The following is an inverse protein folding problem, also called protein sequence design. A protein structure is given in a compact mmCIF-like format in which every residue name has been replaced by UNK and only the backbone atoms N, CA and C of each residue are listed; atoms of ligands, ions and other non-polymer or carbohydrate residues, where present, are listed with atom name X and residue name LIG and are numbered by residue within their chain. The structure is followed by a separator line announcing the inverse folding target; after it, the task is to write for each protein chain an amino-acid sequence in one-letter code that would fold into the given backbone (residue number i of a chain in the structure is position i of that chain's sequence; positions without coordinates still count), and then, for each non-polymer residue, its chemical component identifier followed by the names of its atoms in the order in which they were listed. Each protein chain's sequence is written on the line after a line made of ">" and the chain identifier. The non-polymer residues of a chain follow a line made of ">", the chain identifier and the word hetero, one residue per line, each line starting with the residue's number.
data_IF_019620539730
#
_entry.id   IF_019620539730
#
_cell.length_a   1.000
_cell.length_b   1.000
_cell.length_c   1.000
_cell.angle_alpha   90.00
_cell.angle_beta   90.00
_cell.angle_gamma   90.00
#
_symmetry.space_group_name_H-M   'P 1'
#
loop_
_entity.id
_entity.type
_entity.pdbx_description
1 polymer ?
#
# COMPACT_ATOMS: atom_id res chain seq x y z
N UNK A 1 20.72 15.03 -23.43
CA UNK A 1 20.76 15.11 -25.03
C UNK A 1 19.95 14.72 -25.69
N UNK A 2 18.87 15.38 -26.08
CA UNK A 2 17.75 15.44 -26.83
C UNK A 2 18.31 14.47 -28.74
N UNK A 3 17.35 13.77 -28.76
CA UNK A 3 17.31 13.72 -30.28
C UNK A 3 16.19 13.76 -30.93
N UNK A 4 15.42 14.33 -31.15
CA UNK A 4 14.20 14.21 -32.02
C UNK A 4 14.65 13.61 -33.41
N UNK A 5 14.05 12.69 -33.81
CA UNK A 5 13.66 12.00 -35.52
C UNK A 5 12.20 12.71 -35.88
N UNK A 6 12.43 13.63 -37.11
CA UNK A 6 11.66 13.76 -38.51
C UNK A 6 11.56 12.43 -38.76
N UNK A 7 10.30 12.47 -39.53
CA UNK A 7 9.62 11.32 -40.61
C UNK A 7 9.79 12.56 -41.94
N UNK A 8 10.07 11.62 -43.15
CA UNK A 8 9.75 12.77 -44.57
C UNK A 8 8.75 12.13 -45.10
N UNK A 9 7.98 12.70 -45.58
CA UNK A 9 6.88 12.64 -46.53
C UNK A 9 7.28 11.95 -47.97
N UNK A 10 6.64 11.53 -48.77
CA UNK A 10 5.91 11.12 -50.20
C UNK A 10 5.83 9.87 -50.74
N UNK A 11 4.96 9.29 -50.72
CA UNK A 11 4.80 9.10 -52.23
C UNK A 11 3.62 8.39 -52.68
N UNK A 12 2.72 9.05 -53.88
CA UNK A 12 1.65 8.64 -54.85
C UNK A 12 0.83 7.54 -54.72
N UNK A 13 -0.33 7.95 -54.83
CA UNK A 13 -1.80 7.39 -55.47
C UNK A 13 -1.19 6.78 -56.71
N UNK A 14 -2.06 5.29 -56.20
CA UNK A 14 -2.67 4.31 -57.70
C UNK A 14 -3.91 3.81 -56.87
N UNK A 15 -5.20 4.36 -57.43
CA UNK A 15 -6.70 3.46 -57.21
C UNK A 15 -6.97 2.54 -58.48
N UNK A 16 -7.39 1.89 -57.53
CA UNK A 16 -8.05 0.59 -58.41
C UNK A 16 -9.79 0.70 -58.63
N UNK A 17 -10.00 1.16 -59.29
CA UNK A 17 -11.61 1.73 -59.22
C UNK A 17 -12.27 0.05 -58.71
N UNK A 18 -13.29 0.03 -57.88
CA UNK A 18 -14.12 -1.61 -57.45
C UNK A 18 -15.91 -0.75 -57.08
N UNK A 19 -16.42 -1.41 -57.93
CA UNK A 19 -17.78 -1.11 -58.18
C UNK A 19 -18.81 -0.85 -57.12
N UNK A 20 -19.83 0.41 -57.21
CA UNK A 20 -20.23 0.43 -56.29
C UNK A 20 -21.63 -0.53 -55.53
N UNK A 21 -21.39 -1.18 -55.07
CA UNK A 21 -22.36 -1.86 -54.42
C UNK A 21 -23.03 -1.28 -52.76
N UNK A 22 -23.91 0.12 -52.87
CA UNK A 22 -24.69 0.49 -52.13
C UNK A 22 -25.46 0.18 -51.41
N UNK A 23 -25.06 -0.44 -50.04
CA UNK A 23 -25.20 -0.65 -48.72
C UNK A 23 -24.80 -0.07 -47.81
N UNK A 24 -26.29 0.79 -47.15
CA UNK A 24 -25.93 1.56 -45.74
C UNK A 24 -24.95 1.14 -44.84
N UNK A 25 -23.96 1.32 -44.78
CA UNK A 25 -23.32 0.78 -43.64
C UNK A 25 -23.70 0.82 -42.33
N UNK A 26 -25.06 2.05 -42.25
CA UNK A 26 -25.31 1.94 -40.79
C UNK A 26 -26.59 0.81 -40.76
N UNK A 27 -26.96 0.37 -42.06
CA UNK A 27 -28.17 -0.20 -42.35
C UNK A 27 -27.41 -2.31 -41.82
N UNK A 28 -26.22 -1.80 -41.88
CA UNK A 28 -25.28 -3.64 -41.96
C UNK A 28 -25.46 -3.41 -40.55
N UNK A 29 -25.01 -2.69 -39.85
CA UNK A 29 -24.71 -2.16 -38.05
C UNK A 29 -25.58 -2.77 -37.41
N UNK A 30 -27.05 -1.75 -37.54
CA UNK A 30 -28.11 -2.05 -37.04
C UNK A 30 -28.67 -3.30 -37.47
N UNK A 31 -28.82 -3.86 -38.48
CA UNK A 31 -28.95 -5.35 -38.72
C UNK A 31 -28.38 -6.42 -38.11
N UNK A 32 -27.05 -5.96 -38.05
CA UNK A 32 -26.13 -7.15 -37.01
C UNK A 32 -26.51 -7.33 -35.72
N UNK A 33 -26.42 -5.76 -35.36
CA UNK A 33 -27.14 -5.85 -34.00
C UNK A 33 -28.14 -6.68 -33.37
N UNK A 34 -29.42 -6.25 -34.28
CA UNK A 34 -30.74 -6.32 -34.46
C UNK A 34 -30.81 -7.81 -34.09
N UNK A 35 -29.88 -8.48 -34.93
CA UNK A 35 -29.63 -10.55 -35.43
C UNK A 35 -29.03 -10.68 -33.69
N UNK A 36 -28.08 -9.79 -33.36
CA UNK A 36 -27.21 -10.23 -32.20
C UNK A 36 -27.93 -10.61 -30.78
N UNK A 37 -28.77 -9.48 -31.16
CA UNK A 37 -30.12 -9.02 -29.90
C UNK A 37 -31.14 -10.32 -29.73
N UNK A 38 -31.12 -10.95 -30.99
CA UNK A 38 -32.80 -12.00 -31.19
C UNK A 38 -31.89 -12.96 -31.07
N UNK A 39 -30.59 -13.53 -31.37
CA UNK A 39 -29.87 -14.37 -30.78
C UNK A 39 -29.80 -14.00 -29.36
N UNK A 40 -29.36 -13.42 -28.44
CA UNK A 40 -29.29 -13.06 -27.21
C UNK A 40 -30.43 -13.71 -26.27
N UNK A 41 -32.07 -12.85 -26.98
CA UNK A 41 -32.76 -13.24 -26.78
C UNK A 41 -33.20 -14.59 -26.84
N UNK A 42 -32.71 -15.46 -27.83
CA UNK A 42 -33.30 -16.40 -27.98
C UNK A 42 -32.51 -17.99 -27.24
N UNK A 43 -31.47 -17.40 -26.62
CA UNK A 43 -30.66 -18.14 -25.33
C UNK A 43 -31.43 -18.43 -24.25
N UNK A 44 -31.75 -19.91 -23.65
CA UNK A 44 -32.10 -20.53 -22.42
C UNK A 44 -31.79 -19.32 -21.47
N UNK A 45 -32.52 -19.07 -20.45
CA UNK A 45 -32.51 -18.66 -19.38
C UNK A 45 -30.75 -19.39 -18.30
N UNK A 46 -30.16 -20.26 -18.69
CA UNK A 46 -29.52 -21.18 -18.27
C UNK A 46 -28.29 -20.96 -19.03
N UNK A 47 -28.36 -20.11 -20.44
CA UNK A 47 -27.17 -19.98 -20.73
C UNK A 47 -26.64 -18.50 -20.99
N UNK A 48 -27.30 -17.50 -20.18
CA UNK A 48 -27.22 -16.18 -19.45
C UNK A 48 -26.95 -16.63 -17.90
N UNK A 49 -26.44 -17.56 -17.64
CA UNK A 49 -26.21 -17.32 -16.15
C UNK A 49 -24.93 -17.12 -16.15
N UNK A 50 -24.83 -15.91 -15.37
CA UNK A 50 -23.56 -14.83 -15.03
C UNK A 50 -22.40 -16.09 -14.49
N UNK A 51 -21.07 -16.33 -14.84
CA UNK A 51 -20.23 -17.11 -14.13
C UNK A 51 -20.29 -16.46 -12.72
N UNK A 52 -19.89 -17.56 -11.97
CA UNK A 52 -19.62 -16.96 -10.88
C UNK A 52 -18.63 -16.47 -10.15
N UNK A 53 -18.10 -15.45 -9.45
CA UNK A 53 -16.82 -14.41 -8.89
C UNK A 53 -16.25 -15.42 -8.28
N UNK A 54 -15.18 -15.54 -8.57
CA UNK A 54 -14.00 -16.35 -7.93
C UNK A 54 -13.06 -15.55 -7.03
N UNK A 55 -12.86 -16.47 -6.02
CA UNK A 55 -11.77 -15.58 -4.35
C UNK A 55 -10.75 -15.24 -5.56
N UNK A 56 -10.38 -15.68 -6.72
CA UNK A 56 -9.05 -14.48 -6.95
C UNK A 56 -9.79 -13.13 -7.77
N UNK A 57 -10.79 -13.28 -8.73
CA UNK A 57 -11.51 -12.24 -8.94
C UNK A 57 -11.81 -11.41 -7.56
N UNK A 58 -11.83 -12.07 -7.00
CA UNK A 58 -12.43 -11.10 -5.61
C UNK A 58 -11.17 -10.44 -5.08
N UNK A 59 -10.03 -10.94 -4.51
CA UNK A 59 -8.36 -10.53 -4.58
C UNK A 59 -8.19 -9.26 -5.53
N UNK A 60 -8.53 -9.77 -6.68
CA UNK A 60 -8.12 -8.55 -7.62
C UNK A 60 -8.93 -7.26 -7.03
N UNK A 61 -10.09 -7.55 -7.12
CA UNK A 61 -11.15 -6.70 -7.16
C UNK A 61 -10.85 -5.49 -5.77
N UNK A 62 -10.80 -6.24 -4.15
CA UNK A 62 -10.34 -5.58 -3.11
C UNK A 62 -8.50 -4.77 -3.25
N UNK A 63 -8.05 -5.70 -3.89
CA UNK A 63 -6.84 -5.27 -3.86
C UNK A 63 -6.17 -3.69 -5.08
N UNK A 64 -7.05 -3.64 -6.25
CA UNK A 64 -7.12 -2.61 -6.98
C UNK A 64 -7.88 -1.52 -6.27
N UNK A 65 -9.20 -1.96 -5.60
CA UNK A 65 -9.94 -0.87 -4.80
C UNK A 65 -9.29 -0.55 -4.04
N UNK A 66 -8.65 -1.13 -3.20
CA UNK A 66 -8.43 -0.03 -2.25
C UNK A 66 -6.70 0.14 -1.81
N UNK A 67 -5.79 0.19 -2.76
CA UNK A 67 -4.87 0.05 -3.65
C UNK A 67 -3.41 -0.43 -2.55
N UNK A 68 -4.03 -1.84 -2.65
CA UNK A 68 -2.81 -2.45 -1.86
C UNK A 68 -1.86 -2.77 -2.48
N UNK A 69 -0.40 -2.71 -1.93
CA UNK A 69 0.96 -3.23 -2.49
C UNK A 69 0.43 -4.45 -3.12
N UNK A 70 1.74 -5.24 -3.76
CA UNK A 70 1.76 -6.76 -4.10
C UNK A 70 2.90 -7.36 -3.48
N UNK A 71 2.35 -8.13 -2.85
CA UNK A 71 2.93 -9.26 -1.88
C UNK A 71 3.73 -10.55 -2.82
N UNK A 72 4.90 -10.97 -2.69
CA UNK A 72 5.53 -12.05 -3.61
C UNK A 72 6.11 -13.24 -2.82
N UNK A 73 5.46 -13.67 -1.38
CA UNK A 73 5.90 -14.54 -0.21
C UNK A 73 5.43 -15.60 -0.79
N UNK A 74 5.05 -16.12 -1.46
CA UNK A 74 5.02 -17.46 -2.08
C UNK A 74 6.52 -18.31 -3.02
N UNK A 75 6.54 -16.98 -4.01
CA UNK A 75 7.80 -17.42 -4.56
C UNK A 75 9.13 -17.08 -4.30
N UNK A 76 9.06 -16.71 -2.25
CA UNK A 76 10.71 -17.40 -2.05
C UNK A 76 10.81 -18.46 -1.51
N UNK A 77 12.08 -18.92 -2.01
CA UNK A 77 12.32 -20.06 -1.30
C UNK A 77 12.33 -20.49 -0.20
N UNK A 78 12.42 -21.36 0.27
CA UNK A 78 12.23 -21.77 1.81
C UNK A 78 11.14 -20.76 3.25
N UNK A 79 10.12 -19.74 2.32
CA UNK A 79 9.44 -19.14 3.00
C UNK A 79 8.32 -20.09 3.64
N UNK A 80 8.10 -19.72 5.02
CA UNK A 80 7.19 -20.42 5.61
C UNK A 80 6.03 -19.51 6.67
N UNK A 81 4.93 -19.96 6.58
CA UNK A 81 3.74 -19.33 6.81
C UNK A 81 3.19 -19.42 8.28
N UNK A 82 3.90 -20.13 8.90
CA UNK A 82 3.82 -20.51 10.37
C UNK A 82 4.73 -19.34 11.42
N UNK A 83 4.62 -18.42 11.97
CA UNK A 83 5.23 -18.06 13.22
C UNK A 83 6.89 -18.69 13.14
N UNK A 84 6.68 -19.98 13.85
CA UNK A 84 7.57 -20.80 14.00
C UNK A 84 8.35 -21.34 13.12
N UNK A 85 7.70 -21.59 12.12
CA UNK A 85 9.00 -21.76 11.05
C UNK A 85 10.01 -20.48 10.30
N UNK A 86 9.54 -19.39 10.74
CA UNK A 86 9.94 -18.09 10.14
C UNK A 86 11.23 -17.73 11.16
N UNK A 87 10.65 -18.94 12.04
CA UNK A 87 12.31 -18.26 13.49
C UNK A 87 12.09 -17.34 14.75
N UNK A 88 10.06 -16.99 14.34
CA UNK A 88 9.62 -16.13 15.62
C UNK A 88 9.69 -17.47 16.71
N UNK A 89 9.93 -17.23 18.05
CA UNK A 89 9.64 -17.49 19.13
C UNK A 89 8.25 -17.73 19.54
N UNK A 90 7.90 -19.11 19.88
CA UNK A 90 6.16 -19.67 19.83
C UNK A 90 5.85 -18.87 21.43
N UNK A 91 6.26 -17.96 22.23
CA UNK A 91 6.56 -17.19 22.93
C UNK A 91 6.11 -15.95 23.36
N UNK A 92 5.90 -15.37 22.65
CA UNK A 92 5.54 -13.81 22.47
C UNK A 92 4.06 -14.30 22.13
N UNK A 93 3.08 -13.81 22.73
CA UNK A 93 1.76 -13.55 22.70
C UNK A 93 1.82 -12.26 21.27
N UNK A 94 2.29 -11.69 21.37
CA UNK A 94 2.75 -10.33 20.20
C UNK A 94 2.49 -10.87 19.17
N UNK A 95 3.00 -12.05 18.19
CA UNK A 95 3.34 -12.64 17.20
C UNK A 95 1.89 -12.68 16.48
N UNK A 96 0.89 -11.96 16.60
CA UNK A 96 -0.15 -11.59 15.69
C UNK A 96 -0.14 -12.63 14.47
N UNK A 97 -0.97 -12.74 13.64
CA UNK A 97 -0.90 -13.46 12.31
C UNK A 97 -0.81 -12.26 11.21
N UNK A 98 -1.24 -10.45 11.95
CA UNK A 98 -0.57 -9.54 11.24
C UNK A 98 0.94 -9.22 10.88
N UNK A 99 1.73 -10.25 12.18
CA UNK A 99 3.10 -10.00 11.72
C UNK A 99 3.70 -10.73 11.00
N UNK A 100 3.12 -11.59 10.72
CA UNK A 100 3.68 -12.91 9.49
C UNK A 100 3.23 -12.56 8.41
N UNK A 101 4.00 -12.46 7.15
CA UNK A 101 3.62 -12.07 5.72
C UNK A 101 2.91 -14.16 5.17
N UNK A 102 1.75 -13.93 4.96
CA UNK A 102 1.34 -15.68 4.70
C UNK A 102 1.05 -15.47 3.09
N UNK A 103 1.57 -16.73 2.69
CA UNK A 103 1.66 -17.44 1.12
C UNK A 103 0.84 -18.32 0.77
N UNK A 104 -0.02 -17.74 -0.26
CA UNK A 104 -0.75 -18.69 -0.68
C UNK A 104 -0.04 -19.63 -1.88
N UNK A 105 0.43 -20.74 -1.68
CA UNK A 105 0.83 -21.83 -2.29
C UNK A 105 0.72 -22.76 -3.38
N UNK A 106 -0.66 -22.60 -3.29
CA UNK A 106 -1.97 -23.01 -4.61
C UNK A 106 -1.71 -22.09 -5.87
N UNK A 107 -1.32 -20.87 -5.76
CA UNK A 107 -1.37 -19.90 -6.03
C UNK A 107 0.04 -18.78 -7.16
N UNK A 108 0.75 -20.09 -6.78
CA UNK A 108 2.46 -19.56 -6.93
C UNK A 108 2.62 -18.75 -8.13
N UNK A 109 1.82 -19.93 -9.58
CA UNK A 109 2.25 -19.76 -10.61
C UNK A 109 1.06 -19.01 -11.35
N UNK A 110 0.25 -18.28 -10.58
CA UNK A 110 -0.49 -17.39 -11.31
C UNK A 110 -0.22 -15.78 -11.22
N UNK A 111 -0.94 -15.43 -12.54
CA UNK A 111 -0.17 -14.01 -12.40
C UNK A 111 -0.87 -13.05 -11.01
N UNK A 112 -2.03 -13.53 -10.79
CA UNK A 112 -2.77 -12.93 -9.60
C UNK A 112 -2.05 -13.17 -8.15
N UNK A 113 -1.54 -14.00 -8.05
CA UNK A 113 -0.92 -14.43 -6.72
C UNK A 113 -0.41 -12.87 -5.87
N UNK A 114 0.43 -12.13 -6.49
CA UNK A 114 0.64 -11.10 -5.67
C UNK A 114 -0.58 -9.91 -5.05
N UNK A 115 -1.05 -9.98 -5.13
CA UNK A 115 -2.63 -9.52 -5.34
C UNK A 115 -3.37 -10.55 -4.15
N UNK A 116 -3.39 -11.54 -4.75
CA UNK A 116 -4.09 -12.72 -3.69
C UNK A 116 -2.94 -12.17 -2.60
N UNK A 117 -1.83 -12.68 -1.74
CA UNK A 117 -0.88 -12.59 -0.98
C UNK A 117 -1.74 -11.23 0.05
N UNK A 118 -1.47 -9.98 -1.07
CA UNK A 118 -1.88 -8.88 -0.40
C UNK A 118 -3.14 -8.50 0.43
N UNK A 119 -4.25 -9.29 -0.01
CA UNK A 119 -5.61 -9.23 0.65
C UNK A 119 -5.54 -9.94 1.27
N UNK A 120 -4.51 -11.25 1.39
CA UNK A 120 -4.66 -12.22 2.64
C UNK A 120 -3.88 -12.05 3.92
N UNK A 121 -3.04 -10.66 3.03
CA UNK A 121 -2.11 -10.08 4.22
C UNK A 121 -2.59 -8.89 4.80
N UNK A 122 -3.46 -8.64 4.48
CA UNK A 122 -4.46 -7.76 4.52
C UNK A 122 -5.23 -8.22 5.24
N UNK A 123 -6.04 -9.47 5.64
CA UNK A 123 -6.52 -9.95 6.91
C UNK A 123 -7.94 -9.63 5.73
N UNK A 124 -8.27 -9.54 4.76
CA UNK A 124 -9.87 -9.06 3.88
C UNK A 124 -10.21 -10.25 3.76
N UNK A 125 -9.54 -11.46 3.11
CA UNK A 125 -9.64 -12.95 2.91
C UNK A 125 -8.73 -14.02 3.91
N UNK A 126 -9.33 -15.06 4.22
CA UNK A 126 -8.33 -15.78 4.68
C UNK A 126 -8.21 -16.98 3.66
N UNK A 127 -6.83 -17.56 4.08
CA UNK A 127 -6.05 -18.66 3.48
C UNK A 127 -7.31 -19.67 3.83
N UNK A 128 -7.32 -21.19 3.51
CA UNK A 128 -8.47 -22.47 4.11
C UNK A 128 -8.01 -22.58 5.49
N UNK A 129 -8.58 -24.09 5.89
CA UNK A 129 -8.03 -24.77 7.23
C UNK A 129 -6.49 -24.90 7.08
N UNK A 130 -5.96 -25.40 6.12
CA UNK A 130 -4.74 -26.04 5.78
C UNK A 130 -3.43 -24.50 5.63
N UNK A 131 -4.03 -23.80 6.16
CA UNK A 131 -3.20 -22.21 6.16
C UNK A 131 -2.13 -22.19 5.18
N UNK A 132 -2.47 -22.99 4.04
CA UNK A 132 -1.67 -23.14 2.91
C UNK A 132 -2.22 -22.71 1.67
N UNK A 133 -3.59 -23.12 0.92
CA UNK A 133 -4.33 -22.89 -0.08
C UNK A 133 -5.25 -21.64 0.08
N UNK A 134 -5.55 -20.75 -0.68
CA UNK A 134 -6.44 -19.86 -1.04
C UNK A 134 -7.38 -20.49 -1.75
N UNK A 135 -7.56 -21.59 -2.79
CA UNK A 135 -8.35 -22.35 -3.51
C UNK A 135 -9.09 -20.91 -4.81
N UNK A 136 -8.20 -20.39 -5.40
CA UNK A 136 -8.30 -19.21 -6.28
C UNK A 136 -9.38 -19.44 -7.53
N UNK A 137 -9.78 -20.13 -7.70
CA UNK A 137 -11.35 -20.74 -8.77
C UNK A 137 -12.40 -21.04 -7.76
N UNK A 138 -12.43 -21.31 -6.62
CA UNK A 138 -13.75 -21.39 -5.93
C UNK A 138 -14.65 -20.61 -5.74
N UNK A 139 -15.88 -20.29 -5.88
CA UNK A 139 -16.74 -19.45 -6.09
C UNK A 139 -16.84 -18.57 -4.87
N UNK A 140 -17.08 -16.79 -4.77
CA UNK A 140 -16.46 -16.39 -3.34
C UNK A 140 -18.24 -15.98 -3.61
N UNK A 141 -18.83 -16.48 -1.76
CA UNK A 141 -20.18 -15.82 -1.51
C UNK A 141 -20.49 -14.39 -1.50
N UNK A 142 -21.45 -13.89 -1.71
CA UNK A 142 -21.90 -12.34 -1.44
C UNK A 142 -21.83 -11.83 0.11
N UNK A 143 -21.65 -13.24 0.83
CA UNK A 143 -21.82 -12.56 2.45
C UNK A 143 -19.78 -12.54 2.77
N UNK A 144 -19.15 -13.37 1.97
CA UNK A 144 -17.94 -13.38 1.92
C UNK A 144 -17.57 -12.23 1.44
N UNK A 145 -17.49 -11.91 0.70
CA UNK A 145 -17.10 -10.25 -0.20
C UNK A 145 -17.70 -9.33 0.83
N UNK A 146 -18.86 -9.29 1.04
CA UNK A 146 -18.87 -7.78 1.86
C UNK A 146 -18.63 -7.71 3.50
N UNK A 147 -18.00 -8.90 3.74
CA UNK A 147 -17.68 -8.99 5.03
C UNK A 147 -16.08 -8.74 4.64
N UNK A 148 -15.38 -9.06 3.52
CA UNK A 148 -13.85 -8.10 3.19
C UNK A 148 -13.79 -7.03 2.52
N UNK A 149 -14.67 -6.81 2.51
CA UNK A 149 -15.05 -4.97 2.13
C UNK A 149 -15.46 -3.98 3.46
N UNK A 150 -16.17 -4.85 4.05
CA UNK A 150 -16.13 -4.20 5.74
C UNK A 150 -15.18 -3.94 6.18
N UNK A 151 -14.40 -5.44 6.11
CA UNK A 151 -12.84 -5.37 7.24
C UNK A 151 -11.87 -4.24 6.30
N UNK A 152 -11.91 -3.73 4.73
CA UNK A 152 -10.93 -2.60 4.35
C UNK A 152 -11.67 -1.88 4.84
N UNK A 153 -13.06 -1.00 5.24
CA UNK A 153 -13.52 0.20 5.38
C UNK A 153 -13.10 0.29 6.88
N UNK A 154 -13.25 -0.59 7.78
CA UNK A 154 -12.82 -0.77 9.53
C UNK A 154 -11.82 -1.28 10.03
N UNK A 155 -10.99 -1.33 9.41
CA UNK A 155 -9.86 -2.34 9.52
C UNK A 155 -10.18 -3.65 10.03
N UNK A 156 -9.28 -4.72 10.07
CA UNK A 156 -9.39 -6.17 10.62
C UNK A 156 -9.47 -6.34 11.45
N UNK A 157 -9.77 -5.77 12.60
CA UNK A 157 -9.88 -6.34 14.08
C UNK A 157 -10.45 -7.01 14.75
N UNK A 158 -10.27 -8.19 14.90
CA UNK A 158 -11.68 -9.38 15.17
C UNK A 158 -12.55 -9.32 16.21
N UNK A 159 -12.40 -7.98 17.18
CA UNK A 159 -12.93 -7.91 18.13
C UNK A 159 -14.55 -6.80 17.23
N UNK A 160 -14.72 -6.77 16.23
CA UNK A 160 -15.40 -5.85 15.70
C UNK A 160 -16.80 -6.87 14.62
N UNK A 161 -17.54 -6.70 14.80
CA UNK A 161 -18.69 -7.23 13.70
C UNK A 161 -18.56 -6.40 12.77
N UNK A 162 -17.51 -6.55 11.64
CA UNK A 162 -17.36 -5.76 10.57
C UNK A 162 -18.71 -5.31 9.75
N UNK A 163 -19.38 -6.72 8.83
CA UNK A 163 -20.61 -6.27 8.37
C UNK A 163 -21.71 -5.63 9.33
N UNK A 164 -21.77 -6.04 10.55
CA UNK A 164 -23.26 -5.09 11.62
C UNK A 164 -22.78 -3.27 10.99
N UNK A 165 -21.37 -3.22 11.54
CA UNK A 165 -21.14 -2.09 11.14
C UNK A 165 -21.30 -1.40 9.46
N UNK A 166 -21.02 -2.02 8.99
CA UNK A 166 -21.37 -1.69 6.91
C UNK A 166 -23.25 -1.31 6.91
N UNK A 167 -24.22 -1.68 7.77
CA UNK A 167 -25.28 -2.54 7.90
C UNK A 167 -25.88 -1.14 8.72
N UNK A 168 -25.12 -0.79 9.94
CA UNK A 168 -25.49 0.13 10.89
C UNK A 168 -25.56 1.69 10.13
N UNK A 169 -24.17 1.61 9.18
CA UNK A 169 -23.64 2.94 8.39
C UNK A 169 -24.58 3.30 6.91
N UNK A 170 -25.76 2.20 7.07
CA UNK A 170 -25.85 1.81 5.33
C UNK A 170 -25.63 1.89 4.48
N UNK A 171 -24.37 1.30 4.48
CA UNK A 171 -23.49 1.17 3.36
C UNK A 171 -23.59 -0.31 2.81
N UNK A 172 -24.15 -1.46 3.65
CA UNK A 172 -25.26 -2.71 3.04
C UNK A 172 -26.13 -3.23 3.65
N UNK A 173 -26.98 -3.59 3.05
CA UNK A 173 -28.64 -4.07 3.50
C UNK A 173 -28.11 -5.55 4.04
N UNK A 174 -28.66 -5.88 5.52
CA UNK A 174 -28.88 -7.28 5.74
C UNK A 174 -29.74 -8.32 4.77
N UNK A 175 -30.55 -8.11 4.40
CA UNK A 175 -31.15 -8.72 2.94
C UNK A 175 -30.63 -9.03 1.88
N UNK A 176 -29.65 -8.50 1.44
CA UNK A 176 -28.30 -8.29 0.32
C UNK A 176 -27.79 -9.90 0.63
N UNK A 177 -27.45 -10.04 1.87
CA UNK A 177 -25.96 -10.94 2.06
C UNK A 177 -26.67 -12.52 2.44
N UNK A 178 -26.39 -12.98 1.41
CA UNK A 178 -26.70 -14.42 1.16
C UNK A 178 -25.29 -15.36 1.02
N UNK A 179 -25.97 -16.29 1.30
CA UNK A 179 -24.23 -17.20 1.16
C UNK A 179 -24.63 -18.24 -0.16
N UNK A 180 -24.99 -17.49 -0.99
CA UNK A 180 -24.76 -17.80 -2.50
C UNK A 180 -23.44 -17.16 -3.08
N UNK A 181 -23.27 -17.36 -4.41
CA UNK A 181 -22.02 -17.12 -5.03
C UNK A 181 -22.25 -15.63 -5.23
N UNK A 182 -21.60 -14.90 -5.28
CA UNK A 182 -21.67 -13.49 -5.86
C UNK A 182 -21.23 -13.66 -6.97
N UNK A 183 -21.69 -13.16 -8.48
CA UNK A 183 -21.61 -12.46 -9.63
C UNK A 183 -20.98 -11.01 -9.80
N UNK A 184 -20.31 -10.61 -10.76
CA UNK A 184 -19.59 -9.77 -11.01
C UNK A 184 -20.63 -8.90 -11.30
N UNK A 185 -22.25 -8.61 -11.85
CA UNK A 185 -22.99 -7.89 -11.82
C UNK A 185 -22.91 -7.50 -10.33
N UNK A 186 -23.57 -8.36 -9.15
CA UNK A 186 -24.05 -8.43 -8.03
C UNK A 186 -22.88 -7.19 -6.97
N UNK A 187 -21.32 -7.31 -7.91
CA UNK A 187 -20.10 -6.79 -7.34
C UNK A 187 -20.39 -5.49 -7.31
N UNK A 188 -20.57 -5.26 -8.85
CA UNK A 188 -20.53 -3.95 -8.84
C UNK A 188 -21.80 -2.59 -8.47
N UNK A 189 -23.14 -3.95 -8.15
CA UNK A 189 -24.49 -3.21 -7.68
C UNK A 189 -24.11 -3.12 -5.97
N UNK A 190 -23.70 -4.03 -5.67
CA UNK A 190 -24.10 -3.87 -4.11
C UNK A 190 -22.33 -3.08 -3.57
N UNK A 191 -20.90 -2.94 -4.10
CA UNK A 191 -20.09 -1.93 -3.62
C UNK A 191 -19.98 -0.89 -4.66
N UNK A 192 -21.32 -0.09 -5.54
CA UNK A 192 -20.92 0.76 -6.34
C UNK A 192 -20.63 2.01 -5.13
N UNK A 193 -20.98 1.91 -3.81
CA UNK A 193 -20.21 3.23 -2.83
C UNK A 193 -19.02 3.81 -2.79
N UNK A 194 -18.15 2.31 -3.13
CA UNK A 194 -16.95 2.51 -3.31
C UNK A 194 -16.19 3.39 -4.17
N UNK A 195 -16.89 3.61 -5.35
CA UNK A 195 -16.63 3.89 -6.85
C UNK A 195 -16.51 5.87 -6.01
N UNK A 196 -17.31 6.08 -4.95
CA UNK A 196 -17.07 7.86 -4.95
C UNK A 196 -16.16 7.69 -3.64
N UNK A 197 -15.67 6.78 -2.78
CA UNK A 197 -15.15 7.02 -1.94
C UNK A 197 -13.57 6.83 -2.48
N UNK A 198 -12.75 7.93 -1.44
CA UNK A 198 -11.34 8.83 -1.33
C UNK A 198 -10.53 6.95 -0.79
N UNK A 199 -9.45 6.79 -1.65
CA UNK A 199 -8.13 6.01 -0.69
C UNK A 199 -7.20 6.82 -0.56
N UNK A 200 -6.53 6.83 0.43
CA UNK A 200 -5.47 7.48 1.05
C UNK A 200 -4.41 6.62 1.48
N UNK A 201 -3.08 6.08 0.93
CA UNK A 201 -1.97 4.95 1.52
C UNK A 201 -1.48 6.25 2.33
N UNK A 202 -1.54 5.19 3.09
CA UNK A 202 0.11 5.87 4.17
C UNK A 202 0.82 4.91 4.39
N UNK A 203 2.33 5.19 3.84
CA UNK A 203 3.60 4.62 4.03
C UNK A 203 4.15 5.09 5.57
N UNK A 204 4.36 3.72 6.23
CA UNK A 204 5.17 4.26 7.80
C UNK A 204 6.37 3.46 7.78
N UNK A 205 7.34 4.16 8.46
CA UNK A 205 8.89 3.73 8.49
C UNK A 205 8.96 3.92 10.07
N UNK A 206 9.71 3.71 10.95
CA UNK A 206 10.35 3.50 11.91
C UNK A 206 11.64 2.62 12.07
N UNK A 207 12.47 3.40 12.96
CA UNK A 207 13.58 2.72 13.46
C UNK A 207 14.56 2.02 12.36
N UNK A 208 15.02 2.77 10.86
CA UNK A 208 15.79 2.28 10.13
C UNK A 208 16.61 1.81 10.43
N UNK A 209 17.11 2.76 11.51
CA UNK A 209 18.58 2.67 12.02
C UNK A 209 19.90 2.82 11.13
N UNK A 210 19.71 3.03 10.15
CA UNK A 210 20.83 2.93 9.01
C UNK A 210 20.83 2.10 8.13
N UNK A 211 19.84 1.18 8.14
CA UNK A 211 19.75 -0.14 7.14
C UNK A 211 18.96 0.40 5.93
N UNK A 212 19.84 1.21 5.25
CA UNK A 212 19.02 2.01 3.48
C UNK A 212 19.60 1.02 2.67
N UNK A 213 20.74 0.18 2.93
CA UNK A 213 21.07 -0.79 1.92
C UNK A 213 20.48 -2.30 2.18
N UNK A 214 20.27 -3.08 0.86
CA UNK A 214 19.90 -4.96 1.80
C UNK A 214 21.34 -5.39 2.20
N UNK A 215 20.97 -6.40 3.67
CA UNK A 215 21.87 -7.16 3.60
C UNK A 215 21.02 -8.47 3.87
N UNK A 216 21.81 -9.79 4.22
CA UNK A 216 21.64 -10.76 4.18
C UNK A 216 21.36 -11.40 5.68
N UNK A 217 20.19 -11.94 6.15
CA UNK A 217 19.50 -12.01 7.42
C UNK A 217 21.10 -13.19 7.88
N UNK A 218 20.73 -13.36 9.15
CA UNK A 218 21.59 -14.33 9.76
C UNK A 218 21.81 -15.83 9.69
N UNK A 219 20.36 -16.49 9.31
CA UNK A 219 20.31 -17.29 8.60
C UNK A 219 20.75 -17.52 7.25
N UNK A 220 21.28 -16.68 6.67
CA UNK A 220 21.53 -16.34 5.39
C UNK A 220 20.03 -17.25 3.94
N UNK A 221 18.59 -16.74 4.53
CA UNK A 221 18.05 -17.02 3.55
C UNK A 221 17.76 -16.05 3.03
N UNK A 222 17.05 -14.72 3.77
CA UNK A 222 16.66 -13.47 3.10
C UNK A 222 17.69 -12.65 2.53
N UNK A 223 17.24 -11.84 1.66
CA UNK A 223 17.60 -10.20 2.26
C UNK A 223 16.59 -9.20 2.65
N UNK A 224 17.22 -8.63 3.39
CA UNK A 224 17.03 -7.46 4.55
C UNK A 224 16.73 -6.54 4.08
N UNK A 225 15.88 -5.20 4.46
CA UNK A 225 16.63 -4.31 4.34
C UNK A 225 15.92 -3.65 2.41
N UNK A 226 16.60 -2.23 2.75
CA UNK A 226 16.62 -1.67 0.94
C UNK A 226 15.37 -0.73 1.28
N UNK A 227 15.68 0.87 1.51
CA UNK A 227 14.95 1.77 1.02
C UNK A 227 14.52 2.06 -0.30
N UNK A 228 15.67 1.16 -1.44
CA UNK A 228 14.77 1.10 -2.87
C UNK A 228 13.47 -0.33 -2.69
N UNK A 229 13.48 -1.00 -1.95
CA UNK A 229 12.48 -1.64 -1.94
C UNK A 229 11.28 -1.28 -1.64
N UNK A 230 11.29 -0.34 -0.19
CA UNK A 230 9.98 0.50 0.16
C UNK A 230 9.50 1.66 -1.16
N UNK A 231 10.55 1.98 -2.18
CA UNK A 231 10.30 3.12 -3.10
C UNK A 231 9.40 2.29 -4.11
N UNK A 232 9.85 0.90 -4.00
CA UNK A 232 9.50 -0.06 -5.06
C UNK A 232 7.58 -0.40 -4.91
N UNK A 233 7.39 -0.75 -3.69
CA UNK A 233 6.19 -0.81 -3.19
C UNK A 233 5.81 0.32 -2.94
N UNK A 234 5.86 1.60 -2.53
CA UNK A 234 5.49 3.31 -2.85
C UNK A 234 4.91 3.40 -4.40
N UNK A 235 6.18 2.87 -5.25
CA UNK A 235 5.83 3.26 -7.04
C UNK A 235 4.51 2.33 -7.26
N UNK A 236 4.66 1.14 -6.46
CA UNK A 236 3.14 0.31 -7.07
C UNK A 236 1.63 0.87 -6.71
N UNK A 237 1.93 1.57 -5.41
CA UNK A 237 0.64 2.50 -4.75
C UNK A 237 0.75 3.50 -5.66
N UNK A 238 1.50 3.97 -6.02
CA UNK A 238 1.26 5.70 -6.51
C UNK A 238 0.77 5.61 -7.74
N UNK A 239 1.22 4.46 -8.83
CA UNK A 239 0.86 3.84 -9.89
C UNK A 239 -0.80 3.07 -9.67
N UNK A 240 -1.41 2.72 -8.60
CA UNK A 240 -2.62 2.47 -9.05
C UNK A 240 -3.55 3.67 -8.63
N UNK A 241 -3.50 4.31 -7.50
CA UNK A 241 -4.13 5.45 -6.72
C UNK A 241 -3.80 6.71 -7.46
N UNK A 242 -2.44 7.09 -7.19
CA UNK A 242 -1.80 8.31 -7.78
C UNK A 242 -1.10 8.62 -7.25
N UNK A 243 -0.19 9.41 -7.51
CA UNK A 243 0.89 9.94 -6.54
C UNK A 243 0.28 11.50 -5.55
N UNK A 244 -0.91 11.42 -5.84
CA UNK A 244 -1.41 12.52 -4.15
C UNK A 244 -2.34 11.97 -3.88
N UNK A 245 -2.25 10.37 -3.92
CA UNK A 245 -2.81 9.79 -2.83
C UNK A 245 -2.10 8.93 -1.16
N UNK A 246 -0.68 9.29 -1.84
CA UNK A 246 0.25 8.38 -0.91
C UNK A 246 0.66 9.93 0.08
N UNK A 247 0.95 9.46 1.49
CA UNK A 247 1.74 10.17 2.40
C UNK A 247 2.57 9.09 2.96
N UNK A 248 3.67 9.43 3.35
CA UNK A 248 5.20 8.60 3.86
C UNK A 248 5.17 9.22 5.30
N UNK A 249 5.48 8.79 6.21
CA UNK A 249 5.65 9.16 8.07
C UNK A 249 6.68 8.45 7.86
N UNK A 250 7.74 8.86 8.91
CA UNK A 250 8.42 8.36 9.49
C UNK A 250 8.36 8.44 11.38
N UNK A 251 9.16 7.22 11.99
CA UNK A 251 8.64 7.43 13.75
C UNK A 251 9.69 7.79 14.28
N UNK A 252 11.08 8.38 13.56
CA UNK A 252 12.46 8.55 13.95
C UNK A 252 13.20 7.40 13.87
N UNK A 253 14.03 7.74 15.10
CA UNK A 253 15.60 6.36 14.94
C UNK A 253 15.98 6.11 13.21
N UNK A 254 16.08 6.98 12.85
CA UNK A 254 16.72 6.41 11.43
C UNK A 254 17.96 6.89 10.94
N UNK A 255 18.47 8.14 11.83
CA UNK A 255 20.13 8.31 11.12
C UNK A 255 21.23 7.31 11.81
N UNK A 256 21.17 6.33 12.65
CA UNK A 256 22.32 5.96 13.70
C UNK A 256 22.55 4.72 13.39
N UNK A 257 23.55 3.78 13.61
CA UNK A 257 23.79 2.69 13.80
C UNK A 257 24.56 1.45 12.56
N UNK A 258 24.56 1.93 11.37
CA UNK A 258 25.27 1.23 10.46
C UNK A 258 26.38 1.80 10.22
N UNK A 259 27.80 1.58 9.84
CA UNK A 259 28.98 2.32 9.31
C UNK A 259 28.50 3.39 8.41
N UNK A 260 28.05 3.24 7.49
CA UNK A 260 27.38 4.43 6.78
C UNK A 260 26.60 5.58 7.43
N UNK A 261 25.86 5.16 8.22
CA UNK A 261 25.41 6.17 8.57
C UNK A 261 26.23 7.04 9.57
N UNK A 262 26.73 5.80 10.79
CA UNK A 262 27.46 6.84 11.64
C UNK A 262 29.12 8.16 10.56
N UNK A 263 29.78 6.89 9.81
CA UNK A 263 30.61 8.28 8.84
C UNK A 263 30.18 9.29 8.21
N UNK A 264 28.73 9.31 7.69
CA UNK A 264 28.69 10.22 7.26
C UNK A 264 27.72 11.30 8.35
N UNK A 265 27.63 10.96 9.82
CA UNK A 265 26.97 11.71 10.83
C UNK A 265 25.53 11.91 10.42
N UNK A 266 24.99 10.79 10.09
CA UNK A 266 23.69 10.75 9.17
C UNK A 266 22.91 11.37 8.23
N UNK A 267 23.91 11.78 7.65
CA UNK A 267 23.68 12.76 5.82
C UNK A 267 22.97 11.84 5.15
N UNK A 268 23.59 10.51 4.83
CA UNK A 268 23.03 9.80 3.63
C UNK A 268 21.25 9.07 4.20
N UNK A 269 21.26 9.20 5.68
CA UNK A 269 19.92 8.75 6.27
C UNK A 269 19.33 9.79 5.91
N UNK A 270 19.53 11.12 5.88
CA UNK A 270 18.41 12.46 5.65
C UNK A 270 17.94 12.54 4.15
N UNK A 271 19.41 12.22 3.29
CA UNK A 271 19.59 12.21 1.84
C UNK A 271 18.56 10.50 0.87
N UNK A 272 18.84 9.78 1.69
CA UNK A 272 17.97 8.70 1.33
C UNK A 272 16.37 8.66 1.59
N UNK A 273 15.76 8.92 2.72
CA UNK A 273 14.64 9.71 3.53
C UNK A 273 13.84 11.01 2.06
N UNK A 274 14.64 11.65 2.12
CA UNK A 274 14.52 13.03 1.05
C UNK A 274 14.33 12.28 -0.67
N UNK A 275 14.99 11.36 -0.84
CA UNK A 275 15.28 10.65 -2.32
C UNK A 275 13.80 9.90 -2.05
N UNK A 276 13.07 9.28 -1.06
CA UNK A 276 11.82 8.58 -1.04
C UNK A 276 10.69 9.14 -1.03
N UNK A 277 11.10 10.96 -0.97
CA UNK A 277 9.91 11.56 -0.66
C UNK A 277 9.15 11.14 0.41
N UNK A 278 9.41 11.41 1.76
CA UNK A 278 9.18 11.54 2.97
C UNK A 278 8.21 12.73 3.23
N UNK A 279 7.32 12.39 3.86
CA UNK A 279 6.53 14.06 4.65
C UNK A 279 6.87 14.97 5.52
N UNK A 280 7.12 13.69 6.55
CA UNK A 280 7.50 14.40 7.64
C UNK A 280 8.08 12.97 8.67
N UNK A 281 8.96 12.97 9.19
CA UNK A 281 9.45 12.34 10.66
C UNK A 281 9.36 12.86 12.05
N UNK A 282 9.16 11.82 13.25
CA UNK A 282 9.07 12.62 14.16
C UNK A 282 10.79 12.03 14.95
N UNK A 283 11.10 12.64 16.58
CA UNK A 283 12.14 12.54 16.77
C UNK A 283 12.32 11.32 17.60
N UNK A 284 12.93 10.15 17.44
CA UNK A 284 13.45 9.16 17.98
C UNK A 284 14.52 9.38 19.10
N UNK A 285 14.93 8.95 20.03
CA UNK A 285 16.36 9.13 20.98
C UNK A 285 17.28 9.32 20.33
N UNK A 286 17.54 8.22 19.92
CA UNK A 286 18.62 8.16 18.36
C UNK A 286 19.00 9.07 17.83
N UNK A 287 17.93 9.88 17.01
CA UNK A 287 18.55 11.12 16.33
C UNK A 287 19.30 12.04 17.47
N UNK A 288 19.23 11.78 18.32
CA UNK A 288 19.66 13.13 18.99
C UNK A 288 21.70 12.46 19.32
N UNK A 289 21.80 11.33 18.96
CA UNK A 289 23.57 10.47 19.37
C UNK A 289 24.30 11.24 18.56
N UNK A 290 24.37 11.92 17.84
CA UNK A 290 25.47 12.62 16.94
C UNK A 290 25.80 14.00 17.81
N UNK A 291 25.14 14.51 18.54
CA UNK A 291 24.52 15.91 19.20
C UNK A 291 23.75 16.60 18.59
N UNK A 292 23.46 17.47 19.57
CA UNK A 292 22.54 18.69 18.86
C UNK A 292 22.62 19.52 17.56
N UNK A 293 24.19 19.87 17.71
CA UNK A 293 23.53 20.56 16.51
C UNK A 293 24.19 20.20 15.15
N UNK A 294 24.16 18.68 14.98
CA UNK A 294 24.40 17.91 14.04
C UNK A 294 22.88 17.43 13.77
N UNK A 295 22.18 17.38 14.49
CA UNK A 295 20.37 17.33 14.64
C UNK A 295 20.17 18.09 13.74
N UNK A 296 20.25 19.70 14.38
CA UNK A 296 19.89 20.55 14.21
C UNK A 296 20.22 21.00 12.28
N UNK A 297 21.67 20.53 11.96
CA UNK A 297 22.27 20.65 11.06
C UNK A 297 21.48 19.96 9.63
N UNK A 298 21.03 18.32 10.56
CA UNK A 298 20.27 16.87 9.47
C UNK A 298 19.12 18.00 9.37
N UNK A 299 18.43 18.30 10.12
CA UNK A 299 16.83 18.67 9.95
C UNK A 299 17.12 19.88 8.92
N UNK A 300 18.18 21.06 9.39
CA UNK A 300 18.17 22.22 7.53
C UNK A 300 18.91 21.25 6.46
N UNK A 301 19.09 20.43 6.57
CA UNK A 301 19.19 19.52 4.90
C UNK A 301 17.83 18.71 4.78
N UNK A 302 17.46 18.08 5.58
CA UNK A 302 16.25 17.32 5.49
C UNK A 302 15.22 18.02 3.90
N UNK A 303 14.40 17.29 2.89
CA UNK A 303 13.84 18.03 2.48
C UNK A 303 12.03 17.73 3.05
N UNK A 304 12.01 16.60 3.95
CA UNK A 304 10.79 16.38 4.49
C UNK A 304 10.98 17.56 5.95
N UNK A 305 9.74 17.90 6.57
CA UNK A 305 9.12 17.82 7.79
C UNK A 305 10.47 17.03 9.28
N UNK A 306 10.73 17.42 10.05
CA UNK A 306 10.88 17.16 11.33
C UNK A 306 10.22 17.67 12.25
N UNK A 307 9.37 16.70 12.87
CA UNK A 307 8.15 17.65 13.65
C UNK A 307 8.78 16.73 15.60
N UNK A 308 8.79 17.93 16.08
CA UNK A 308 8.45 17.65 17.53
C UNK A 308 7.84 18.46 18.20
N UNK A 309 6.63 18.41 18.73
CA UNK A 309 6.01 19.23 19.40
C UNK A 309 6.47 19.32 20.77
N UNK A 310 6.51 18.89 21.05
CA UNK A 310 7.04 18.97 23.01
C UNK A 310 8.79 19.15 22.97
N UNK A 311 9.65 18.92 21.72
CA UNK A 311 11.27 19.49 22.59
C UNK A 311 11.21 20.80 21.94
N UNK A 312 12.07 21.54 23.52
CA UNK A 312 12.35 22.94 23.54
C UNK A 312 13.16 22.72 24.12
N UNK A 313 14.14 23.37 23.96
CA UNK A 313 15.96 24.07 24.46
C UNK A 313 15.29 24.59 25.47
N UNK A 314 15.99 23.95 26.74
CA UNK A 314 16.33 24.22 28.24
C UNK A 314 16.43 25.87 28.17
N UNK A 315 16.15 26.55 29.25
CA UNK A 315 16.26 28.18 29.84
C UNK A 315 17.26 28.58 29.25
N UNK A 316 17.51 29.18 28.62
CA UNK A 316 19.09 30.30 28.40
C UNK A 316 19.43 29.77 27.61
N UNK A 317 19.07 28.41 26.91
CA UNK A 317 20.03 27.64 26.05
C UNK A 317 19.95 27.61 24.68
N UNK A 318 18.93 28.46 24.20
CA UNK A 318 18.56 27.90 22.73
C UNK A 318 19.75 28.69 21.96
N UNK A 319 20.03 27.80 20.52
CA UNK A 319 21.34 28.04 20.12
C UNK A 319 21.19 29.43 19.06
N UNK A 320 22.05 30.09 18.83
CA UNK A 320 21.64 31.59 18.09
C UNK A 320 21.32 31.11 17.00
N UNK A 321 20.43 32.07 16.71
CA UNK A 321 19.17 32.05 15.66
C UNK A 321 17.49 31.15 15.86
N UNK A 322 17.70 29.95 16.83
CA UNK A 322 16.95 28.78 16.73
C UNK A 322 15.78 29.47 17.35
N UNK A 323 14.65 28.42 17.37
CA UNK A 323 13.51 29.34 18.08
C UNK A 323 14.10 28.34 19.63
N UNK A 324 12.44 28.69 20.13
CA UNK A 324 13.03 28.09 21.91
C UNK A 324 12.08 26.31 21.58
N UNK A 325 11.26 26.13 20.59
CA UNK A 325 10.80 24.75 19.69
C UNK A 325 11.61 24.83 18.42
N UNK A 326 12.48 24.05 18.54
CA UNK A 326 13.62 24.01 17.28
C UNK A 326 13.17 23.22 15.85
N UNK A 327 11.89 21.93 15.85
CA UNK A 327 11.20 21.28 15.13
C UNK A 327 10.03 21.99 15.05
N UNK A 328 9.14 21.33 14.11
CA UNK A 328 7.73 22.08 13.90
C UNK A 328 6.98 21.02 14.80
N UNK A 329 5.50 21.53 14.80
CA UNK A 329 4.56 21.27 15.44
C UNK A 329 3.50 20.14 14.96
N UNK A 330 3.54 20.78 13.85
CA UNK A 330 2.92 20.25 12.78
C UNK A 330 3.11 20.79 11.25
N UNK A 331 2.43 19.51 10.02
CA UNK A 331 2.60 20.45 8.32
C UNK A 331 1.29 20.01 8.40
N UNK A 332 0.74 20.06 7.38
CA UNK A 332 -0.64 19.93 6.70
C UNK A 332 -0.10 19.39 5.63
N UNK A 333 -0.93 18.07 5.10
CA UNK A 333 -0.56 17.45 3.40
C UNK A 333 -2.12 17.49 2.71
N UNK A 334 -2.19 17.97 1.86
CA UNK A 334 -3.12 17.22 0.60
C UNK A 334 -2.51 15.92 -0.10
N UNK A 335 -4.01 15.08 0.45
CA UNK A 335 -4.07 13.97 -0.33
C UNK A 335 -5.39 13.92 -0.67
N UNK A 336 -5.78 12.85 -1.69
CA UNK A 336 -6.93 12.89 -2.57
C UNK A 336 -7.79 13.78 -2.07
N UNK A 337 -7.60 15.29 -2.24
CA UNK A 337 -8.34 16.37 -2.29
C UNK A 337 -8.89 16.76 -0.35
N UNK A 338 -8.25 15.63 0.09
CA UNK A 338 -8.66 15.74 1.83
C UNK A 338 -7.15 16.72 2.28
N UNK A 339 -7.54 16.79 3.45
CA UNK A 339 -6.55 17.75 4.49
C UNK A 339 -6.40 17.38 5.26
N UNK A 340 -4.65 16.82 5.78
CA UNK A 340 -4.28 15.82 6.44
C UNK A 340 -3.51 16.96 7.18
N UNK A 341 -3.61 16.72 9.15
CA UNK A 341 -2.38 17.53 10.14
C UNK A 341 -1.86 16.22 10.48
N UNK A 342 -0.66 16.16 10.31
CA UNK A 342 0.89 15.09 10.54
C UNK A 342 1.22 16.49 11.74
N UNK A 343 1.32 15.55 12.93
CA UNK A 343 2.34 16.11 14.02
C UNK A 343 3.15 15.33 14.64
N UNK A 344 4.13 15.43 15.24
CA UNK A 344 5.26 14.72 16.11
C UNK A 344 5.03 14.82 17.47
N UNK A 345 5.60 13.88 18.15
CA UNK A 345 5.49 13.73 19.60
C UNK A 345 6.65 13.07 19.59
N UNK A 346 8.21 13.48 20.66
CA UNK A 346 8.90 12.79 20.99
C UNK A 346 8.61 12.14 22.35
N UNK A 347 9.42 10.71 22.55
CA UNK A 347 8.84 10.22 24.08
C UNK A 347 9.43 11.57 25.09
N UNK A 348 9.26 11.19 25.91
CA UNK A 348 10.40 12.30 27.26
C UNK A 348 10.98 11.53 27.63
N UNK A 349 11.45 10.07 27.14
CA UNK A 349 12.52 9.57 27.63
C UNK A 349 13.59 9.61 26.65
N UNK A 350 13.35 9.98 25.69
CA UNK A 350 14.60 10.30 24.45
C UNK A 350 15.77 10.96 24.98
N UNK A 351 15.78 11.80 25.64
CA UNK A 351 17.19 12.31 26.34
C UNK A 351 17.20 11.81 27.38
N UNK A 352 16.92 10.77 27.86
CA UNK A 352 17.27 10.27 28.99
C UNK A 352 18.43 8.43 28.55
N UNK A 353 17.63 8.14 27.09
CA UNK A 353 17.89 6.98 26.60
C UNK A 353 19.21 7.11 25.40
N UNK A 354 19.12 8.25 25.08
CA UNK A 354 20.43 8.52 24.07
C UNK A 354 21.74 8.55 24.30
N UNK A 355 22.72 8.48 23.10
CA UNK A 355 24.05 8.16 23.83
C UNK A 355 24.71 9.49 24.68
N UNK A 356 24.47 10.62 24.61
CA UNK A 356 24.72 12.01 25.13
C UNK A 356 23.70 12.46 25.68
N UNK A 357 23.27 11.91 26.38
CA UNK A 357 21.83 12.81 27.61
C UNK A 357 22.22 13.10 28.51
N UNK A 358 23.41 13.26 28.97
CA UNK A 358 24.35 14.33 30.22
C UNK A 358 24.56 15.45 28.94
N UNK A 359 24.71 15.60 27.82
CA UNK A 359 25.09 17.08 27.21
C UNK A 359 23.93 17.98 26.35
N UNK A 360 22.95 17.06 26.53
CA UNK A 360 21.69 18.06 25.69
C UNK A 360 21.25 19.04 26.23
N UNK A 361 20.73 20.66 26.00
CA UNK A 361 20.17 21.67 26.77
C UNK A 361 18.68 21.41 25.76
N UNK A 362 17.70 20.41 25.77
CA UNK A 362 17.10 20.11 24.94
C UNK A 362 15.63 19.72 26.15
#
# INVERSE_FOLDING_TARGET
>A
MIRSFYAPETARSTHPNIGKDGGNPVKRVLSALLVLMLVLALLPASALAETPYTRADAAVYLAETFGLADIHASRIEGYETTPKEMGYSASSDAITAANVIAAAKDCVDLPTAPKIEAVINAQLLSLADDHLSFRPDAPITVREMATAVAKALYGADLKIDHLQKAIDAGLLKASDLTDEPITATQVETLFAFLQDMQVVSVFATADIHGNYIPYTSSDGKFEIGSVARIKTVMNEVEARLGEDHVIYVDGGDSPYNTTLANVSMGNVSVDALSALGLDATVLGNHDFDYSLENLLRLRDRAQYAMLSANTKFKEGKAYAGEKEYPFGDYITKEAAGLKFGIFGVTDDQSAATTLYSNTYDI
#
